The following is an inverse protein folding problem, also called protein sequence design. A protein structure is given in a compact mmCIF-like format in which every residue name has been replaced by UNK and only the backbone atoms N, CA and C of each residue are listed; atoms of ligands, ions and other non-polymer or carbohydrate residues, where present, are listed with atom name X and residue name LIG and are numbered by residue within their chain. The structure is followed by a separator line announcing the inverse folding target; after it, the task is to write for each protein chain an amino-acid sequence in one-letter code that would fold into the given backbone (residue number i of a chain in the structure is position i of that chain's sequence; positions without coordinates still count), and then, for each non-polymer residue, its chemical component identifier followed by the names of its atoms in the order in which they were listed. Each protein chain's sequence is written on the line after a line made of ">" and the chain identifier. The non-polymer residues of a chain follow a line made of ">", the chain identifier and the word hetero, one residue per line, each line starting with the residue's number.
data_IF_323669662789
#
_entry.id   IF_323669662789
#
_cell.length_a   1.000
_cell.length_b   1.000
_cell.length_c   1.000
_cell.angle_alpha   90.00
_cell.angle_beta   90.00
_cell.angle_gamma   90.00
#
_symmetry.space_group_name_H-M   'P 1'
#
loop_
_entity.id
_entity.type
_entity.pdbx_description
1 polymer ?
#
# COMPACT_ATOMS: atom_id res chain seq x y z
N UNK A 1 -18.53 15.47 45.21
CA UNK A 1 -18.85 14.33 45.02
C UNK A 1 -18.83 13.69 43.35
N UNK A 2 -17.25 13.27 43.11
CA UNK A 2 -17.13 12.17 42.17
C UNK A 2 -17.86 11.16 41.31
N UNK A 3 -17.20 11.25 40.43
CA UNK A 3 -16.26 10.35 39.46
C UNK A 3 -16.61 9.85 38.55
N UNK A 4 -16.09 9.24 37.43
CA UNK A 4 -16.54 8.45 36.32
C UNK A 4 -16.21 9.05 34.91
N UNK A 5 -15.10 8.96 34.34
CA UNK A 5 -14.54 8.64 33.19
C UNK A 5 -14.51 7.15 33.07
N UNK A 6 -14.63 6.78 32.07
CA UNK A 6 -13.39 6.01 31.20
C UNK A 6 -13.85 5.79 29.81
N UNK A 7 -13.07 5.64 28.44
CA UNK A 7 -11.68 5.04 28.42
C UNK A 7 -11.15 5.23 27.00
N UNK A 8 -9.82 5.46 27.34
CA UNK A 8 -9.04 5.73 25.99
C UNK A 8 -9.05 4.23 25.22
N UNK A 9 -9.15 4.38 23.67
CA UNK A 9 -8.74 3.33 22.59
C UNK A 9 -7.16 2.83 22.64
N UNK A 10 -7.01 1.86 23.07
CA UNK A 10 -5.30 1.64 23.10
C UNK A 10 -4.85 1.43 21.88
N UNK A 11 -4.08 2.16 20.80
CA UNK A 11 -3.03 1.86 20.06
C UNK A 11 -1.86 0.68 20.17
N UNK A 12 -2.27 -0.34 19.66
CA UNK A 12 -1.17 -1.72 20.33
C UNK A 12 -0.42 -1.21 19.16
N UNK A 13 0.92 -0.55 20.00
CA UNK A 13 2.22 -0.55 19.54
C UNK A 13 2.94 -2.17 19.54
N UNK A 14 2.82 -2.80 18.51
CA UNK A 14 3.95 -3.39 18.36
C UNK A 14 5.71 -3.53 18.32
N UNK A 15 5.87 -2.97 19.85
CA UNK A 15 7.29 -2.67 20.32
C UNK A 15 8.32 -3.89 19.76
N UNK A 16 9.06 -3.48 18.75
CA UNK A 16 10.61 -4.30 18.74
C UNK A 16 11.45 -4.01 20.17
N UNK A 17 11.52 -5.14 20.44
CA UNK A 17 12.88 -5.33 21.82
C UNK A 17 14.56 -5.91 21.21
N UNK A 18 14.84 -5.11 21.00
CA UNK A 18 16.46 -5.50 21.35
C UNK A 18 16.71 -6.78 22.30
N UNK A 19 17.41 -8.03 22.04
CA UNK A 19 17.38 -8.59 22.53
C UNK A 19 19.16 -8.40 22.95
N UNK A 20 19.72 -8.76 24.58
CA UNK A 20 21.03 -8.19 24.81
C UNK A 20 21.23 -9.75 25.46
N UNK A 21 22.42 -11.04 24.97
CA UNK A 21 23.23 -11.73 25.80
C UNK A 21 24.61 -11.45 24.98
N UNK A 22 25.29 -12.14 25.39
CA UNK A 22 25.68 -12.96 27.05
C UNK A 22 27.72 -12.49 27.01
N UNK A 23 28.07 -12.11 27.88
CA UNK A 23 28.54 -12.36 28.93
C UNK A 23 29.87 -13.35 28.70
N UNK A 24 31.13 -13.24 28.93
CA UNK A 24 32.41 -13.87 28.97
C UNK A 24 32.76 -15.56 29.49
N UNK A 25 33.41 -16.08 29.00
CA UNK A 25 33.67 -17.21 29.61
C UNK A 25 32.95 -18.57 29.67
N UNK A 26 34.18 -20.11 29.60
CA UNK A 26 35.12 -20.01 30.03
C UNK A 26 35.36 -21.11 28.88
N UNK A 27 37.50 -21.92 28.71
CA UNK A 27 37.34 -22.74 28.12
C UNK A 27 37.66 -23.97 28.53
N UNK A 28 37.92 -25.05 27.52
CA UNK A 28 38.25 -26.37 27.76
C UNK A 28 37.84 -26.91 27.72
N UNK A 29 37.59 -29.15 27.38
CA UNK A 29 38.94 -29.02 27.05
C UNK A 29 37.84 -30.27 25.62
N UNK A 30 38.76 -30.46 24.84
CA UNK A 30 38.84 -32.00 23.35
C UNK A 30 38.36 -33.17 24.04
N UNK A 31 37.46 -33.47 23.49
CA UNK A 31 36.89 -34.80 23.52
C UNK A 31 36.45 -35.32 22.24
N UNK A 32 36.95 -35.87 20.65
CA UNK A 32 36.55 -36.34 19.88
C UNK A 32 35.37 -37.29 20.07
N UNK A 33 34.17 -37.17 19.55
CA UNK A 33 33.20 -38.07 19.46
C UNK A 33 32.44 -37.95 17.78
N UNK A 34 32.40 -39.41 17.29
CA UNK A 34 32.14 -39.66 15.85
C UNK A 34 30.84 -39.10 15.66
N UNK A 35 31.18 -38.46 13.85
CA UNK A 35 30.04 -38.27 12.94
C UNK A 35 28.58 -39.00 13.41
N UNK A 36 27.52 -38.49 13.48
CA UNK A 36 26.17 -39.16 12.98
C UNK A 36 25.08 -37.65 12.27
N UNK A 37 24.86 -37.49 11.55
CA UNK A 37 24.01 -36.50 10.98
C UNK A 37 22.63 -37.19 10.98
N UNK A 38 21.94 -36.46 12.14
CA UNK A 38 19.76 -36.69 12.47
C UNK A 38 19.90 -35.53 11.56
N UNK A 39 19.67 -35.47 10.65
CA UNK A 39 18.56 -34.47 9.50
C UNK A 39 17.80 -33.81 10.12
N UNK A 40 17.69 -33.09 11.10
CA UNK A 40 16.64 -32.30 11.86
C UNK A 40 15.93 -31.24 10.93
N UNK A 41 14.91 -31.72 9.54
CA UNK A 41 14.10 -31.37 9.08
C UNK A 41 13.16 -30.48 9.45
N UNK A 42 13.12 -29.25 9.92
CA UNK A 42 12.25 -28.58 10.74
C UNK A 42 11.32 -27.95 9.19
N UNK A 43 10.19 -28.72 9.04
CA UNK A 43 9.43 -28.69 8.51
C UNK A 43 8.72 -27.46 8.85
N UNK A 44 8.75 -26.19 8.59
CA UNK A 44 7.94 -25.06 8.92
C UNK A 44 6.63 -24.87 7.94
N UNK A 45 5.44 -25.57 8.78
CA UNK A 45 4.31 -25.52 8.32
C UNK A 45 4.06 -23.99 7.79
N UNK A 46 4.46 -23.16 6.89
CA UNK A 46 3.25 -22.04 6.63
C UNK A 46 2.00 -22.10 6.33
N UNK A 47 1.02 -21.90 7.82
CA UNK A 47 -0.55 -21.71 7.68
C UNK A 47 -0.52 -20.65 6.73
N UNK A 48 -1.06 -20.94 5.76
CA UNK A 48 -1.38 -19.86 4.74
C UNK A 48 -3.03 -19.67 5.56
N UNK A 49 -2.92 -19.06 5.78
CA UNK A 49 -4.48 -18.32 6.54
C UNK A 49 -4.98 -17.77 5.17
N UNK A 50 -5.41 -18.66 4.35
CA UNK A 50 -6.34 -17.49 3.19
C UNK A 50 -7.44 -16.94 3.89
N UNK A 51 -7.45 -15.28 3.42
CA UNK A 51 -8.11 -14.69 3.99
C UNK A 51 -9.56 -15.02 3.84
N UNK A 52 -10.25 -15.72 4.48
CA UNK A 52 -11.57 -15.53 4.80
C UNK A 52 -12.58 -14.52 4.65
N UNK A 53 -13.18 -15.09 3.13
CA UNK A 53 -14.21 -13.69 3.29
C UNK A 53 -15.34 -13.63 4.33
N UNK A 54 -15.57 -14.60 4.81
CA UNK A 54 -16.52 -13.85 6.25
C UNK A 54 -16.12 -15.37 7.81
N UNK A 55 -16.39 -14.52 8.79
CA UNK A 55 -15.90 -15.40 10.14
C UNK A 55 -17.44 -16.18 10.95
N UNK A 56 -17.66 -16.49 11.57
CA UNK A 56 -18.29 -17.11 12.16
C UNK A 56 -19.48 -17.01 12.74
N UNK A 57 -19.28 -15.60 12.84
CA UNK A 57 -20.44 -14.56 13.62
C UNK A 57 -20.96 -14.33 12.42
N UNK A 58 -20.64 -13.91 11.33
CA UNK A 58 -21.18 -13.83 9.68
C UNK A 58 -21.80 -14.45 9.06
N UNK A 59 -21.11 -15.40 9.07
CA UNK A 59 -21.92 -17.14 8.57
C UNK A 59 -23.37 -17.44 9.22
N UNK A 60 -23.23 -17.05 11.02
CA UNK A 60 -24.17 -17.67 11.77
C UNK A 60 -25.50 -16.93 11.87
N UNK A 61 -24.93 -15.41 11.24
CA UNK A 61 -26.24 -14.37 11.47
C UNK A 61 -27.27 -14.93 10.24
N UNK A 62 -26.86 -15.49 9.28
CA UNK A 62 -27.99 -15.74 8.04
C UNK A 62 -28.27 -15.06 7.33
N UNK A 63 -27.87 -13.28 7.43
CA UNK A 63 -28.48 -12.50 6.82
C UNK A 63 -27.58 -12.44 5.45
N UNK A 64 -27.81 -13.39 4.65
CA UNK A 64 -27.01 -13.47 2.98
C UNK A 64 -27.75 -11.89 2.08
N UNK A 65 -29.03 -12.00 2.37
CA UNK A 65 -29.15 -10.59 1.39
C UNK A 65 -28.12 -9.30 1.91
N UNK A 66 -28.33 -9.01 3.03
CA UNK A 66 -27.06 -7.45 3.48
C UNK A 66 -25.71 -8.36 3.23
N UNK A 67 -25.19 -9.20 3.41
CA UNK A 67 -24.28 -9.78 2.31
C UNK A 67 -23.89 -9.20 0.92
N UNK A 68 -24.90 -9.90 0.13
CA UNK A 68 -25.03 -9.67 -1.52
C UNK A 68 -24.98 -8.24 -1.24
N UNK A 69 -25.96 -7.04 -0.84
CA UNK A 69 -25.94 -5.81 -1.05
C UNK A 69 -25.06 -4.97 -0.87
N UNK A 70 -23.96 -5.89 0.61
CA UNK A 70 -22.77 -5.33 0.75
C UNK A 70 -21.80 -5.69 -0.65
N UNK A 71 -21.65 -6.68 -0.53
CA UNK A 71 -21.07 -7.07 -2.25
C UNK A 71 -21.00 -6.63 -3.41
N UNK A 72 -22.38 -6.21 -3.95
CA UNK A 72 -22.53 -5.77 -4.64
C UNK A 72 -22.36 -4.12 -4.78
N UNK A 73 -22.33 -3.23 -3.30
CA UNK A 73 -21.81 -1.98 -3.03
C UNK A 73 -20.49 -2.01 -3.18
N UNK A 74 -19.92 -2.85 -3.18
CA UNK A 74 -18.49 -2.87 -3.22
C UNK A 74 -18.14 -3.50 -4.98
N UNK A 75 -18.52 -3.34 -5.42
CA UNK A 75 -17.98 -4.06 -6.84
C UNK A 75 -17.36 -5.50 -6.47
N UNK A 76 -17.66 -6.76 -6.13
CA UNK A 76 -17.32 -7.75 -5.99
C UNK A 76 -17.94 -8.58 -7.04
N UNK A 77 -17.13 -9.62 -7.66
CA UNK A 77 -17.40 -10.34 -8.64
C UNK A 77 -18.33 -11.30 -8.01
N UNK A 78 -19.42 -11.68 -8.88
CA UNK A 78 -20.08 -12.77 -7.96
C UNK A 78 -20.18 -14.33 -8.23
N UNK A 79 -18.78 -14.55 -8.14
CA UNK A 79 -18.20 -15.59 -7.19
C UNK A 79 -17.43 -15.57 -6.34
N UNK A 80 -17.96 -14.41 -5.76
CA UNK A 80 -17.70 -14.30 -4.16
C UNK A 80 -18.64 -15.14 -3.30
N UNK A 81 -20.37 -15.35 -3.60
CA UNK A 81 -20.73 -16.13 -3.18
C UNK A 81 -20.07 -17.58 -2.82
N UNK A 82 -19.22 -18.16 -3.76
CA UNK A 82 -18.54 -19.45 -3.83
C UNK A 82 -17.23 -19.36 -2.68
N UNK A 83 -17.19 -18.06 -2.43
CA UNK A 83 -15.75 -17.74 -1.60
C UNK A 83 -16.61 -17.72 0.11
N UNK A 84 -17.72 -17.06 0.03
CA UNK A 84 -18.55 -17.29 1.22
C UNK A 84 -18.99 -19.11 1.21
N UNK A 85 -18.80 -19.50 0.77
CA UNK A 85 -19.54 -21.02 0.92
C UNK A 85 -18.35 -21.63 1.50
N UNK A 86 -16.96 -21.49 1.00
CA UNK A 86 -16.02 -22.25 1.46
C UNK A 86 -15.54 -21.94 3.33
N UNK A 87 -16.08 -20.16 3.13
CA UNK A 87 -15.49 -20.20 4.42
C UNK A 87 -16.62 -20.58 5.36
N UNK A 88 -17.94 -20.73 4.69
CA UNK A 88 -18.89 -20.97 6.11
C UNK A 88 -18.89 -22.77 6.02
N UNK A 89 -18.31 -23.23 5.29
CA UNK A 89 -18.65 -24.61 5.50
C UNK A 89 -17.91 -25.19 6.50
N UNK A 90 -16.96 -24.75 7.09
CA UNK A 90 -16.09 -25.12 8.40
C UNK A 90 -17.15 -25.10 9.72
N UNK A 91 -18.03 -24.08 9.39
CA UNK A 91 -19.10 -23.99 9.97
C UNK A 91 -20.38 -25.31 9.96
N UNK A 92 -20.58 -25.81 9.27
CA UNK A 92 -21.72 -26.32 9.02
C UNK A 92 -22.80 -25.27 8.21
N UNK A 93 -22.43 -23.91 7.51
CA UNK A 93 -23.74 -23.00 7.24
C UNK A 93 -23.46 -22.85 5.76
N UNK A 94 -24.42 -23.34 4.83
CA UNK A 94 -24.50 -22.80 3.66
C UNK A 94 -25.40 -21.20 3.35
N UNK A 95 -24.90 -20.94 2.41
CA UNK A 95 -25.45 -20.04 1.53
C UNK A 95 -26.83 -20.10 0.99
N UNK A 96 -27.76 -19.21 1.46
CA UNK A 96 -28.78 -18.44 0.43
C UNK A 96 -28.79 -17.48 -0.57
N UNK A 97 -28.66 -18.34 -2.12
CA UNK A 97 -27.89 -17.73 -2.97
C UNK A 97 -29.43 -17.11 -3.52
N UNK A 98 -30.25 -16.85 -3.25
CA UNK A 98 -31.70 -16.31 -3.91
C UNK A 98 -31.66 -14.86 -2.99
N UNK A 99 -31.41 -14.95 -1.56
CA UNK A 99 -31.32 -13.62 -0.81
C UNK A 99 -30.08 -13.01 -1.08
N UNK A 100 -28.98 -13.75 -1.78
CA UNK A 100 -27.58 -12.65 -1.76
C UNK A 100 -27.50 -12.28 -2.85
N UNK A 101 -28.23 -13.19 -3.84
CA UNK A 101 -28.53 -12.38 -5.35
C UNK A 101 -29.28 -11.18 -5.19
N UNK A 102 -30.52 -11.21 -4.56
CA UNK A 102 -31.43 -9.99 -4.06
C UNK A 102 -30.72 -9.07 -3.96
N UNK A 103 -29.75 -9.06 -2.37
CA UNK A 103 -29.31 -8.14 -2.40
C UNK A 103 -27.83 -7.13 -3.04
N UNK A 104 -27.66 -8.58 -3.72
CA UNK A 104 -26.62 -8.04 -4.81
C UNK A 104 -27.08 -6.88 -5.83
N UNK A 105 -27.70 -7.23 -6.48
CA UNK A 105 -28.50 -6.58 -7.12
C UNK A 105 -28.74 -4.96 -7.19
N UNK A 106 -29.34 -4.84 -5.56
CA UNK A 106 -29.37 -3.72 -5.02
C UNK A 106 -28.21 -2.85 -4.73
N UNK A 107 -26.90 -3.77 -4.32
CA UNK A 107 -26.07 -3.19 -3.82
C UNK A 107 -25.02 -2.67 -5.20
N UNK A 108 -25.14 -3.49 -5.82
CA UNK A 108 -24.49 -2.90 -7.60
C UNK A 108 -25.24 -2.22 -8.31
N UNK A 109 -26.76 -2.16 -7.88
CA UNK A 109 -27.17 -0.80 -9.01
C UNK A 109 -26.52 0.82 -8.52
N UNK A 110 -26.24 1.04 -6.85
CA UNK A 110 -25.26 2.19 -6.19
C UNK A 110 -23.92 2.01 -6.99
N UNK A 111 -23.54 1.05 -7.31
CA UNK A 111 -22.03 0.11 -7.42
C UNK A 111 -21.84 1.32 -9.35
N UNK A 112 -22.88 0.87 -9.77
CA UNK A 112 -22.68 0.82 -11.11
C UNK A 112 -23.11 2.46 -11.52
N UNK A 113 -22.40 3.52 -11.29
CA UNK A 113 -22.74 4.94 -11.52
C UNK A 113 -21.64 5.73 -12.36
N UNK A 114 -21.93 6.21 -13.08
CA UNK A 114 -20.49 7.26 -13.29
C UNK A 114 -19.39 8.12 -12.30
N UNK A 115 -20.02 8.26 -11.34
CA UNK A 115 -19.08 8.92 -10.19
C UNK A 115 -18.33 7.93 -9.63
N UNK A 116 -19.27 7.08 -8.91
CA UNK A 116 -18.69 5.53 -8.77
C UNK A 116 -17.55 5.04 -9.88
N UNK A 117 -17.82 4.65 -11.46
CA UNK A 117 -16.83 4.66 -11.93
C UNK A 117 -15.72 5.21 -11.83
N UNK A 118 -15.91 6.44 -11.94
CA UNK A 118 -14.68 7.43 -11.98
C UNK A 118 -13.63 7.60 -10.80
N UNK A 119 -14.31 7.56 -9.90
CA UNK A 119 -13.89 7.27 -8.19
C UNK A 119 -12.95 6.30 -8.09
N UNK A 120 -13.58 4.99 -8.51
CA UNK A 120 -12.97 3.79 -8.38
C UNK A 120 -11.65 3.66 -9.58
N UNK A 121 -11.68 4.16 -10.23
CA UNK A 121 -10.84 4.44 -11.49
C UNK A 121 -9.70 4.95 -10.81
N UNK A 122 -9.91 6.51 -10.49
CA UNK A 122 -8.94 7.38 -9.82
C UNK A 122 -8.34 6.73 -8.90
N UNK A 123 -8.58 5.81 -7.75
CA UNK A 123 -8.29 5.35 -6.69
C UNK A 123 -7.62 3.73 -7.40
N UNK A 124 -7.08 3.59 -8.11
CA UNK A 124 -6.42 2.78 -9.37
C UNK A 124 -7.41 1.56 -8.80
N UNK A 125 -8.60 0.94 -8.82
CA UNK A 125 -9.18 0.13 -8.46
C UNK A 125 -9.61 -0.71 -9.91
N UNK A 126 -9.10 -1.99 -10.03
CA UNK A 126 -10.11 -2.90 -11.17
C UNK A 126 -11.28 -3.17 -11.20
N UNK A 127 -11.77 -2.97 -12.46
CA UNK A 127 -13.37 -3.39 -12.83
C UNK A 127 -13.75 -4.84 -13.04
N UNK A 128 -14.33 -5.09 -12.39
CA UNK A 128 -14.79 -6.86 -12.74
C UNK A 128 -15.64 -7.01 -13.56
N UNK A 129 -16.05 -6.22 -14.15
CA UNK A 129 -16.69 -6.18 -15.40
C UNK A 129 -18.45 -6.50 -14.69
N UNK A 130 -18.96 -5.98 -13.70
CA UNK A 130 -20.02 -6.26 -12.62
C UNK A 130 -20.82 -5.84 -13.03
N UNK A 131 -20.68 -4.90 -13.90
CA UNK A 131 -22.04 -3.84 -13.76
C UNK A 131 -22.83 -4.40 -15.62
N UNK A 132 -24.55 -4.16 -15.29
CA UNK A 132 -25.22 -4.82 -16.34
C UNK A 132 -24.96 -3.36 -17.50
N UNK A 133 -25.39 -4.03 -18.83
CA UNK A 133 -25.36 -2.90 -20.14
C UNK A 133 -25.47 -1.78 -19.81
N UNK A 134 -27.05 -1.47 -19.54
CA UNK A 134 -27.18 -0.13 -19.31
C UNK A 134 -26.67 0.70 -18.79
N UNK A 135 -25.85 0.17 -17.69
CA UNK A 135 -25.16 1.14 -16.33
C UNK A 135 -23.57 1.11 -16.87
N UNK A 136 -22.94 0.26 -17.41
CA UNK A 136 -21.98 0.04 -17.73
C UNK A 136 -21.47 1.09 -18.88
N UNK A 137 -22.18 1.43 -19.82
CA UNK A 137 -22.33 2.28 -20.55
C UNK A 137 -22.06 3.42 -19.83
N UNK A 138 -22.28 3.74 -18.92
CA UNK A 138 -22.20 4.94 -17.86
C UNK A 138 -20.62 4.59 -16.94
N UNK A 139 -20.74 3.36 -16.31
CA UNK A 139 -19.95 2.99 -15.28
C UNK A 139 -18.34 3.03 -15.97
N UNK A 140 -18.14 2.73 -17.47
CA UNK A 140 -16.79 2.02 -18.00
C UNK A 140 -16.14 3.18 -18.21
N UNK A 141 -16.87 4.12 -19.33
CA UNK A 141 -16.15 5.23 -19.56
C UNK A 141 -15.37 6.19 -18.16
N UNK A 142 -16.29 5.97 -17.24
CA UNK A 142 -16.10 6.85 -16.53
C UNK A 142 -15.20 6.22 -15.57
N UNK A 143 -14.82 4.84 -15.51
CA UNK A 143 -13.92 4.34 -15.05
C UNK A 143 -12.33 4.55 -15.44
N UNK A 144 -12.44 4.47 -17.10
CA UNK A 144 -11.03 4.88 -17.75
C UNK A 144 -10.80 6.26 -17.59
N UNK A 145 -11.40 6.97 -17.28
CA UNK A 145 -11.08 8.48 -16.94
C UNK A 145 -10.56 8.76 -15.55
N UNK A 146 -11.23 7.82 -14.85
CA UNK A 146 -10.22 7.75 -13.35
C UNK A 146 -9.17 7.12 -13.50
N UNK A 147 -8.83 6.08 -14.61
CA UNK A 147 -7.77 5.38 -14.59
C UNK A 147 -6.31 6.23 -15.07
N UNK A 148 -6.72 7.27 -16.24
CA UNK A 148 -5.93 8.40 -16.39
C UNK A 148 -5.37 9.26 -15.70
N UNK A 149 -6.10 9.53 -14.91
CA UNK A 149 -6.19 10.45 -13.39
C UNK A 149 -5.18 9.71 -12.36
N UNK A 150 -5.39 8.42 -12.15
CA UNK A 150 -4.40 7.59 -11.39
C UNK A 150 -3.21 7.46 -11.87
N UNK A 151 -2.63 7.20 -13.47
CA UNK A 151 -1.47 6.54 -14.38
C UNK A 151 -0.93 8.64 -13.83
N UNK A 152 -1.70 9.53 -13.71
CA UNK A 152 -0.82 10.68 -13.50
C UNK A 152 -0.36 10.61 -12.12
N UNK A 153 -1.09 10.11 -10.61
CA UNK A 153 -0.71 10.18 -9.59
C UNK A 153 0.66 9.21 -9.82
N UNK A 154 0.39 7.86 -9.91
CA UNK A 154 1.51 7.46 -9.79
C UNK A 154 2.78 7.81 -10.41
N UNK A 155 2.75 8.75 -11.71
CA UNK A 155 4.01 9.02 -12.53
C UNK A 155 4.51 10.38 -11.26
N UNK A 156 3.64 10.70 -10.64
CA UNK A 156 4.00 12.41 -9.62
C UNK A 156 4.52 11.42 -8.63
N UNK A 157 4.11 10.38 -7.76
CA UNK A 157 4.81 9.79 -6.70
C UNK A 157 6.22 8.57 -6.93
N UNK A 158 6.52 8.26 -8.09
CA UNK A 158 7.37 7.79 -8.76
C UNK A 158 8.64 8.95 -9.12
N UNK A 159 7.92 10.06 -9.43
CA UNK A 159 9.20 11.13 -9.86
C UNK A 159 9.35 11.62 -9.06
N UNK A 160 8.74 12.11 -7.78
CA UNK A 160 9.22 12.42 -6.46
C UNK A 160 10.00 11.47 -5.33
N UNK A 161 9.77 10.35 -5.58
CA UNK A 161 10.84 8.89 -5.02
C UNK A 161 11.85 9.20 -5.77
N UNK A 162 11.77 9.51 -6.79
CA UNK A 162 13.25 9.42 -7.76
C UNK A 162 13.91 11.31 -7.40
N UNK A 163 13.43 11.81 -7.46
CA UNK A 163 13.92 13.11 -6.84
C UNK A 163 14.69 13.42 -5.69
N UNK A 164 13.67 12.18 -4.46
CA UNK A 164 14.00 12.57 -2.44
C UNK A 164 15.55 11.61 -3.03
N UNK A 165 15.50 10.81 -3.62
CA UNK A 165 17.28 9.53 -3.69
C UNK A 165 18.14 10.26 -4.39
N UNK A 166 17.71 10.98 -5.65
CA UNK A 166 18.82 11.62 -6.06
C UNK A 166 19.34 12.87 -4.91
N UNK A 167 18.53 13.64 -4.61
CA UNK A 167 18.61 15.14 -3.66
C UNK A 167 19.45 14.26 -2.45
N UNK A 168 18.94 12.88 -1.17
CA UNK A 168 19.66 12.25 0.00
C UNK A 168 20.64 11.65 -0.95
N UNK A 169 20.86 11.64 -2.20
CA UNK A 169 22.41 10.79 -2.32
C UNK A 169 23.69 12.21 -2.62
N UNK A 170 23.27 13.25 -3.25
CA UNK A 170 23.68 14.30 -3.41
C UNK A 170 24.10 15.02 -1.87
N UNK A 171 23.90 15.09 -0.94
CA UNK A 171 23.21 15.62 0.67
C UNK A 171 24.39 15.11 0.82
N UNK A 172 24.65 13.42 0.80
CA UNK A 172 25.32 13.14 1.98
C UNK A 172 26.81 12.33 1.34
N UNK A 173 26.90 12.84 -0.23
CA UNK A 173 28.19 12.91 -0.53
C UNK A 173 28.70 14.76 -0.49
N UNK A 174 28.03 15.62 -0.29
CA UNK A 174 28.47 16.91 0.53
C UNK A 174 28.86 16.92 1.91
N UNK A 175 27.98 16.14 2.76
CA UNK A 175 28.21 15.76 3.89
C UNK A 175 29.72 15.01 4.42
N UNK A 176 30.07 14.25 3.35
CA UNK A 176 31.21 13.50 3.35
C UNK A 176 32.53 14.06 2.93
N UNK A 177 32.02 15.20 1.98
CA UNK A 177 33.03 15.87 1.16
C UNK A 177 33.26 17.00 2.69
N UNK A 178 32.47 17.52 3.30
CA UNK A 178 32.82 18.91 4.06
C UNK A 178 33.28 18.45 5.22
N UNK A 179 32.97 17.32 6.18
CA UNK A 179 33.32 16.29 6.97
C UNK A 179 35.01 16.63 6.93
N UNK A 180 35.84 15.61 5.85
CA UNK A 180 37.20 15.38 5.34
C UNK A 180 37.59 16.79 5.14
N UNK A 181 37.27 18.08 4.59
CA UNK A 181 37.82 19.40 4.15
C UNK A 181 37.63 20.54 5.93
N UNK A 182 36.74 19.73 6.45
CA UNK A 182 36.80 20.85 7.78
C UNK A 182 37.34 19.78 8.60
N UNK A 183 37.68 18.68 9.11
CA UNK A 183 38.93 17.97 9.81
C UNK A 183 40.24 18.67 9.11
N UNK A 184 40.92 18.80 8.24
CA UNK A 184 42.06 18.89 7.26
C UNK A 184 41.94 20.72 7.31
N UNK A 185 40.98 21.52 7.23
CA UNK A 185 41.04 22.76 7.63
C UNK A 185 41.50 23.04 9.20
N UNK A 186 40.96 22.37 10.17
CA UNK A 186 41.20 22.78 11.62
C UNK A 186 42.45 22.11 12.07
N UNK A 187 43.36 21.31 11.50
CA UNK A 187 44.44 20.63 11.59
C UNK A 187 44.17 19.59 12.25
N UNK A 188 42.87 18.77 12.34
CA UNK A 188 42.84 17.22 13.40
C UNK A 188 43.17 16.60 12.16
N UNK A 189 43.01 15.24 12.71
CA UNK A 189 43.78 14.23 11.83
C UNK A 189 42.08 13.49 11.21
N UNK A 190 42.06 13.81 9.81
CA UNK A 190 40.81 13.67 9.27
C UNK A 190 40.33 12.13 9.54
N UNK A 191 39.17 11.97 9.00
CA UNK A 191 38.92 10.44 9.15
C UNK A 191 39.38 9.36 7.73
N UNK A 192 38.91 8.23 7.82
CA UNK A 192 39.45 7.31 6.50
C UNK A 192 38.35 8.50 5.37
N UNK A 193 39.73 8.41 4.34
CA UNK A 193 38.77 9.47 3.00
C UNK A 193 37.90 8.94 2.54
N UNK A 194 37.14 9.51 2.20
CA UNK A 194 35.60 9.39 2.24
C UNK A 194 36.07 8.83 0.62
N UNK A 195 34.92 7.51 -0.12
CA UNK A 195 34.49 7.33 -1.29
C UNK A 195 33.47 8.88 -1.65
N UNK A 196 33.80 9.30 -2.46
CA UNK A 196 33.07 10.63 -3.12
C UNK A 196 32.41 10.13 -4.64
N UNK A 197 31.84 10.91 -4.99
CA UNK A 197 31.24 10.60 -6.07
C UNK A 197 32.02 11.01 -7.21
N UNK A 198 32.58 10.49 -8.25
CA UNK A 198 33.01 11.25 -9.27
C UNK A 198 32.59 12.67 -9.70
N UNK A 199 32.85 13.57 -10.59
CA UNK A 199 32.60 14.59 -11.27
C UNK A 199 31.66 14.33 -12.33
N UNK A 200 31.84 13.45 -13.20
CA UNK A 200 31.11 12.43 -13.82
C UNK A 200 29.81 12.00 -13.23
N UNK A 201 29.60 11.25 -12.21
CA UNK A 201 28.44 10.79 -11.77
C UNK A 201 27.66 11.89 -11.08
N UNK A 202 28.20 12.76 -9.94
CA UNK A 202 27.66 14.32 -9.62
C UNK A 202 27.13 14.97 -10.36
N UNK A 203 27.86 15.05 -11.61
CA UNK A 203 27.19 16.30 -12.72
C UNK A 203 25.52 15.76 -13.59
N UNK A 204 25.48 14.19 -13.22
CA UNK A 204 24.98 13.19 -14.07
C UNK A 204 23.62 13.31 -13.17
N UNK A 205 23.65 13.06 -11.99
CA UNK A 205 22.58 12.83 -10.90
C UNK A 205 22.35 14.83 -10.81
N UNK A 206 23.23 15.70 -10.89
CA UNK A 206 22.83 17.35 -11.23
C UNK A 206 21.41 17.13 -12.31
N UNK A 207 21.67 16.90 -13.77
CA UNK A 207 20.94 16.88 -14.72
C UNK A 207 20.00 15.94 -14.48
N UNK A 208 19.85 15.07 -13.76
CA UNK A 208 18.90 14.07 -13.86
C UNK A 208 17.44 14.69 -12.88
N UNK A 209 18.30 14.83 -11.80
CA UNK A 209 16.87 15.94 -10.89
C UNK A 209 16.71 17.19 -11.49
N UNK A 210 17.21 18.16 -11.97
CA UNK A 210 17.16 19.06 -12.52
C UNK A 210 15.70 19.22 -13.82
N UNK A 211 16.07 17.56 -14.37
CA UNK A 211 14.87 17.17 -15.55
C UNK A 211 13.70 16.94 -15.06
N UNK A 212 14.04 16.05 -14.03
CA UNK A 212 13.34 15.46 -13.15
C UNK A 212 12.00 16.75 -12.27
N UNK A 213 12.59 17.54 -12.05
CA UNK A 213 11.88 18.27 -11.08
C UNK A 213 10.93 19.43 -11.69
N UNK A 214 11.11 19.76 -13.16
CA UNK A 214 10.20 20.23 -14.51
C UNK A 214 9.44 19.40 -14.70
N UNK A 215 9.56 17.90 -14.81
CA UNK A 215 8.84 16.94 -15.45
C UNK A 215 7.59 17.08 -14.13
N UNK A 216 8.16 16.73 -13.20
CA UNK A 216 7.37 16.77 -12.24
C UNK A 216 6.28 17.96 -11.84
N UNK A 217 6.80 19.10 -12.29
CA UNK A 217 5.32 20.53 -11.93
C UNK A 217 5.17 20.17 -13.26
N UNK A 218 5.02 19.79 -14.66
CA UNK A 218 4.29 19.24 -15.77
C UNK A 218 3.33 18.38 -15.76
N UNK A 219 3.64 17.28 -14.61
CA UNK A 219 2.47 16.78 -14.52
C UNK A 219 1.70 17.00 -13.69
N UNK A 220 2.49 17.71 -12.65
CA UNK A 220 1.36 17.95 -11.04
C UNK A 220 0.22 19.22 -12.51
N UNK A 221 0.96 19.93 -12.77
CA UNK A 221 -0.36 21.07 -13.67
C UNK A 221 -1.33 19.87 -14.65
N UNK A 222 -0.73 18.90 -15.01
CA UNK A 222 -1.67 18.14 -16.28
C UNK A 222 -2.48 17.64 -15.12
N UNK A 223 -2.54 16.96 -14.53
CA UNK A 223 -3.02 16.49 -13.32
C UNK A 223 -3.98 17.23 -12.66
N UNK A 224 -4.04 18.70 -11.96
CA UNK A 224 -4.93 20.03 -11.58
C UNK A 224 -6.29 19.90 -12.80
N UNK A 225 -5.39 20.32 -13.79
CA UNK A 225 -6.61 20.48 -14.83
C UNK A 225 -7.10 19.08 -15.19
N UNK A 226 -6.65 17.82 -15.32
CA UNK A 226 -7.72 16.57 -15.78
C UNK A 226 -8.47 16.63 -14.70
N UNK A 227 -8.20 16.58 -13.68
CA UNK A 227 -9.28 16.17 -12.22
C UNK A 227 -9.56 17.41 -11.68
N UNK A 228 -9.74 18.47 -12.30
CA UNK A 228 -10.55 19.52 -11.85
C UNK A 228 -12.03 19.61 -13.13
N UNK A 229 -11.66 19.37 -14.57
CA UNK A 229 -12.45 18.71 -15.42
C UNK A 229 -13.34 17.10 -15.05
N UNK A 230 -12.29 16.10 -14.91
CA UNK A 230 -13.24 14.69 -14.20
C UNK A 230 -14.19 15.01 -13.28
N UNK A 231 -13.71 15.34 -12.74
CA UNK A 231 -14.67 16.11 -10.81
C UNK A 231 -15.63 16.40 -11.54
N UNK A 232 -15.66 17.30 -12.05
CA UNK A 232 -17.03 18.15 -12.24
C UNK A 232 -17.93 17.51 -13.03
N UNK A 233 -17.48 16.39 -14.18
CA UNK A 233 -17.90 15.46 -15.25
C UNK A 233 -19.04 15.01 -14.73
N UNK A 234 -18.02 13.71 -13.18
CA UNK A 234 -18.66 12.58 -13.11
C UNK A 234 -19.35 12.64 -11.61
N UNK A 235 -19.50 14.61 -11.00
CA UNK A 235 -20.02 15.01 -10.06
C UNK A 235 -18.92 14.09 -8.68
N UNK A 236 -17.82 14.06 -8.44
CA UNK A 236 -16.44 13.66 -7.80
C UNK A 236 -16.34 14.48 -7.14
N UNK A 237 -15.90 14.64 -5.67
CA UNK A 237 -15.13 16.02 -5.07
C UNK A 237 -13.71 15.66 -6.00
N UNK A 238 -13.24 16.84 -6.44
CA UNK A 238 -11.92 17.02 -6.48
C UNK A 238 -10.60 16.70 -5.55
N UNK A 239 -9.65 16.47 -6.10
CA UNK A 239 -8.14 15.77 -5.11
C UNK A 239 -7.95 16.98 -4.59
N UNK A 240 -7.75 16.75 -3.47
CA UNK A 240 -7.28 17.83 -2.39
C UNK A 240 -5.69 18.21 -3.19
N UNK A 241 -5.59 18.97 -3.29
CA UNK A 241 -4.22 19.59 -3.66
C UNK A 241 -3.09 18.58 -2.91
N UNK A 242 -2.16 17.81 -3.87
CA UNK A 242 -0.94 16.63 -3.36
C UNK A 242 -0.10 17.94 -2.78
N UNK A 243 -0.13 18.16 -0.91
CA UNK A 243 0.47 19.11 -0.48
C UNK A 243 2.40 18.92 -0.99
N UNK A 244 3.25 19.76 -1.19
CA UNK A 244 3.98 20.03 -1.59
C UNK A 244 4.72 19.45 -0.49
N UNK A 245 5.51 18.49 -0.33
CA UNK A 245 6.69 17.98 0.64
C UNK A 245 7.57 17.39 0.11
N UNK A 246 8.49 17.91 -1.53
CA UNK A 246 10.04 18.27 -1.21
C UNK A 246 10.64 19.14 -0.59
#
# INVERSE_FOLDING_TARGET
>A
MSTGTPGLSALVYCGRQPATSTHTQRAQPAMAHRFQPVAATLSLALLVTACATLDEGECRSGDWRRLGYVDGLKGYAKSRLADHDKACARYGVLPDPNAWQLGYIEGQMRYCTARSGYEQGRDGNGYADVCPPDTDAAFRPAWEDGRRVAALLDTLEQTGDRLREIAETLAEDDRRSAVYVDAAREGREPPERPVLLSRGERRALDREYDRLAVDYERVQAELAELDATLSVRHGAPPLQPVLRNF
#
